data_IF_223004214432
#
_entry.id   IF_223004214432
#
_cell.length_a   1.000
_cell.length_b   1.000
_cell.length_c   1.000
_cell.angle_alpha   90.00
_cell.angle_beta   90.00
_cell.angle_gamma   90.00
#
_symmetry.space_group_name_H-M   'P 1'
#
loop_
_entity.id
_entity.type
_entity.pdbx_description
1 polymer ?
#
# COMPACT_ATOMS: atom_id res chain seq x y z
N UNK A 1 -12.19 -5.01 12.61
CA UNK A 1 -13.18 -5.29 11.33
C UNK A 1 -13.29 -6.96 11.75
N UNK A 2 -12.41 -7.78 11.41
CA UNK A 2 -12.08 -8.89 11.51
C UNK A 2 -12.89 -9.94 12.37
N UNK A 3 -12.89 -9.44 13.56
CA UNK A 3 -14.43 -10.03 14.06
C UNK A 3 -15.37 -10.29 14.34
N UNK A 4 -15.85 -8.76 14.07
CA UNK A 4 -17.32 -8.52 13.53
C UNK A 4 -17.56 -8.91 12.06
N UNK A 5 -16.74 -9.33 10.85
CA UNK A 5 -17.43 -10.00 9.89
C UNK A 5 -17.19 -11.40 10.05
N UNK A 6 -16.00 -12.01 11.14
CA UNK A 6 -16.27 -13.80 11.37
C UNK A 6 -17.63 -13.60 12.21
N UNK A 7 -17.61 -12.70 13.27
CA UNK A 7 -19.29 -13.27 13.60
C UNK A 7 -20.25 -13.02 12.93
N UNK A 8 -20.85 -12.29 11.68
CA UNK A 8 -21.76 -11.86 10.62
C UNK A 8 -21.50 -13.55 9.86
N UNK A 9 -20.31 -14.11 9.61
CA UNK A 9 -20.16 -15.28 8.33
C UNK A 9 -20.59 -16.17 9.48
N UNK A 10 -21.08 -16.24 10.80
CA UNK A 10 -20.97 -17.72 11.57
C UNK A 10 -22.60 -17.36 11.74
N UNK A 11 -23.40 -16.64 11.52
CA UNK A 11 -25.01 -16.26 12.02
C UNK A 11 -25.52 -15.69 10.60
N UNK A 12 -26.38 -16.77 9.94
CA UNK A 12 -26.91 -16.76 8.81
C UNK A 12 -28.13 -15.59 9.38
N UNK A 13 -28.48 -15.28 10.35
CA UNK A 13 -29.50 -14.50 10.48
C UNK A 13 -28.73 -12.93 10.96
N UNK A 14 -28.08 -13.12 10.87
CA UNK A 14 -27.26 -11.67 10.67
C UNK A 14 -26.85 -10.83 9.50
N UNK A 15 -27.07 -12.33 8.45
CA UNK A 15 -27.02 -11.89 6.53
C UNK A 15 -27.86 -10.81 5.86
N UNK A 16 -28.98 -10.38 6.68
CA UNK A 16 -29.66 -9.39 6.31
C UNK A 16 -28.75 -8.07 6.58
N UNK A 17 -28.73 -7.12 5.86
CA UNK A 17 -28.15 -6.01 5.82
C UNK A 17 -29.25 -4.96 7.14
N UNK A 18 -30.78 -4.97 6.79
CA UNK A 18 -31.31 -4.39 7.46
C UNK A 18 -31.38 -4.90 9.38
N UNK A 19 -31.17 -6.51 9.25
CA UNK A 19 -31.24 -6.73 10.80
C UNK A 19 -29.72 -7.05 11.42
N UNK A 20 -29.00 -6.74 10.51
CA UNK A 20 -27.57 -6.61 11.17
C UNK A 20 -26.66 -4.62 11.44
N UNK A 21 -27.53 -3.90 10.48
CA UNK A 21 -27.27 -2.90 10.74
C UNK A 21 -27.99 -2.20 12.24
N UNK A 22 -29.13 -2.83 12.75
CA UNK A 22 -29.87 -2.84 13.94
C UNK A 22 -29.12 -3.26 15.00
N UNK A 23 -28.05 -4.67 14.93
CA UNK A 23 -27.44 -4.83 16.04
C UNK A 23 -26.51 -3.94 16.80
N UNK A 24 -25.76 -4.03 18.01
CA UNK A 24 -24.60 -3.36 18.39
C UNK A 24 -23.01 -3.69 17.34
N UNK A 25 -23.52 -4.70 16.92
CA UNK A 25 -21.82 -5.13 15.73
C UNK A 25 -22.49 -4.53 14.42
N UNK A 26 -23.58 -4.27 14.48
CA UNK A 26 -24.14 -3.57 12.82
C UNK A 26 -23.07 -2.21 12.74
N UNK A 27 -23.66 -1.44 14.21
CA UNK A 27 -23.32 -0.41 14.09
C UNK A 27 -21.78 -0.05 14.33
N UNK A 28 -21.35 -1.27 14.75
CA UNK A 28 -19.63 -0.59 14.94
C UNK A 28 -19.24 -1.31 14.25
N UNK A 29 -19.54 -2.03 13.00
CA UNK A 29 -18.85 -2.10 11.22
C UNK A 29 -19.31 -0.77 10.61
N UNK A 30 -20.97 -0.28 10.43
CA UNK A 30 -20.64 0.78 9.88
C UNK A 30 -19.73 1.85 9.72
N UNK A 31 -19.65 2.55 11.38
CA UNK A 31 -18.86 2.91 11.80
C UNK A 31 -17.15 3.22 11.18
N UNK A 32 -16.63 1.67 11.68
CA UNK A 32 -15.80 1.38 10.86
C UNK A 32 -15.46 1.61 9.48
N UNK A 33 -16.48 0.98 8.43
CA UNK A 33 -16.64 1.85 7.15
C UNK A 33 -16.57 3.56 7.01
N UNK A 34 -17.65 4.23 7.89
CA UNK A 34 -17.35 5.39 7.66
C UNK A 34 -16.02 6.11 7.94
N UNK A 35 -14.88 5.21 8.81
CA UNK A 35 -14.01 5.85 8.34
C UNK A 35 -13.05 5.10 7.44
N UNK A 36 -13.12 4.43 7.10
CA UNK A 36 -12.29 3.53 6.27
C UNK A 36 -12.59 4.77 5.00
N UNK A 37 -13.58 4.72 4.29
CA UNK A 37 -14.08 5.22 3.32
C UNK A 37 -13.83 6.72 3.29
N UNK A 38 -13.81 7.45 4.14
CA UNK A 38 -13.60 8.81 4.60
C UNK A 38 -12.46 9.34 4.43
N UNK A 39 -11.24 7.86 4.60
CA UNK A 39 -9.66 8.24 4.25
C UNK A 39 -9.68 8.31 3.39
N UNK A 40 -10.49 7.22 2.27
CA UNK A 40 -10.30 6.48 0.58
C UNK A 40 -10.26 7.64 0.19
N UNK A 41 -11.76 8.59 0.49
CA UNK A 41 -12.42 9.57 -0.22
C UNK A 41 -11.51 11.09 -0.05
N UNK A 42 -10.93 10.79 0.94
CA UNK A 42 -9.86 12.06 1.12
C UNK A 42 -8.68 12.03 0.06
N UNK A 43 -8.42 10.52 0.58
CA UNK A 43 -6.86 10.39 -0.76
C UNK A 43 -6.93 10.62 -2.15
N UNK A 44 -8.64 9.98 -2.74
CA UNK A 44 -8.76 10.43 -3.85
C UNK A 44 -9.18 11.82 -4.10
N UNK A 45 -9.64 12.86 -3.37
CA UNK A 45 -9.97 13.98 -3.49
C UNK A 45 -9.00 14.70 -3.69
N UNK A 46 -7.59 14.69 -3.00
CA UNK A 46 -6.79 15.17 -2.66
C UNK A 46 -5.97 14.68 -3.64
N UNK A 47 -5.94 13.76 -4.89
CA UNK A 47 -4.95 13.57 -5.76
C UNK A 47 -5.74 14.04 -7.12
N UNK A 48 -7.11 14.13 -6.83
CA UNK A 48 -7.84 15.48 -8.04
C UNK A 48 -7.76 16.66 -7.93
N UNK A 49 -7.29 16.72 -6.50
CA UNK A 49 -6.56 18.41 -6.81
C UNK A 49 -5.28 18.81 -7.08
N UNK A 50 -4.32 17.93 -6.94
CA UNK A 50 -2.94 17.79 -7.26
C UNK A 50 -2.71 17.80 -8.87
N UNK A 51 -3.53 16.68 -9.53
CA UNK A 51 -3.88 16.74 -11.23
C UNK A 51 -4.33 18.15 -11.56
N UNK A 52 -5.20 18.99 -10.72
CA UNK A 52 -5.75 20.18 -11.24
C UNK A 52 -4.47 21.31 -11.46
N UNK A 53 -4.01 21.36 -10.05
CA UNK A 53 -2.81 22.19 -10.16
C UNK A 53 -1.67 21.49 -11.07
N UNK A 54 -1.23 20.70 -11.64
CA UNK A 54 -0.27 20.15 -11.83
C UNK A 54 -0.69 20.33 -13.76
N UNK A 55 -2.12 20.70 -14.06
CA UNK A 55 -2.54 21.13 -15.82
C UNK A 55 -2.55 22.46 -15.87
N UNK A 56 -3.03 23.49 -15.06
CA UNK A 56 -2.44 24.67 -14.97
C UNK A 56 -0.96 25.10 -15.35
N UNK A 57 -0.59 24.54 -14.63
CA UNK A 57 0.82 25.18 -14.70
C UNK A 57 1.20 24.09 -15.99
N UNK A 58 1.44 24.47 -17.16
CA UNK A 58 2.41 23.92 -18.30
C UNK A 58 4.06 23.25 -18.10
N UNK A 59 4.03 22.88 -17.09
CA UNK A 59 5.61 22.13 -16.58
C UNK A 59 4.98 20.58 -16.77
N UNK A 60 5.33 19.89 -17.49
CA UNK A 60 5.29 18.29 -18.04
C UNK A 60 6.12 17.85 -16.10
N UNK A 61 5.49 17.97 -15.30
CA UNK A 61 5.75 17.40 -14.22
C UNK A 61 6.53 16.21 -13.80
N UNK A 62 7.70 16.74 -13.43
CA UNK A 62 8.55 15.35 -12.92
C UNK A 62 8.01 14.44 -12.03
N UNK A 63 7.13 13.06 -12.33
CA UNK A 63 6.99 12.61 -11.64
C UNK A 63 7.60 11.80 -10.87
N UNK A 64 7.70 11.28 -10.02
CA UNK A 64 8.94 9.95 -9.05
C UNK A 64 8.90 9.20 -9.84
N UNK A 65 7.77 8.62 -10.64
CA UNK A 65 7.86 7.52 -11.20
C UNK A 65 8.23 7.52 -13.00
N UNK A 66 9.21 8.60 -12.86
CA UNK A 66 9.84 8.36 -14.40
C UNK A 66 11.26 7.64 -13.97
N UNK A 67 11.60 7.45 -12.62
CA UNK A 67 13.30 6.79 -12.49
C UNK A 67 13.15 5.66 -13.08
N UNK A 68 12.05 4.55 -13.47
CA UNK A 68 11.86 3.62 -13.81
C UNK A 68 11.98 2.51 -14.83
N UNK A 69 12.11 3.82 -15.70
CA UNK A 69 12.18 3.13 -17.61
C UNK A 69 13.13 3.79 -18.40
N UNK A 70 13.93 2.58 -18.61
CA UNK A 70 14.95 2.34 -19.64
C UNK A 70 14.23 2.81 -21.20
N UNK A 71 12.99 2.83 -20.93
CA UNK A 71 12.09 3.10 -22.29
C UNK A 71 10.65 3.96 -22.56
N UNK A 72 10.89 4.67 -23.52
CA UNK A 72 10.31 6.01 -22.98
C UNK A 72 8.41 5.91 -22.73
N UNK A 73 8.26 4.61 -22.01
CA UNK A 73 6.63 4.93 -21.35
C UNK A 73 6.56 5.21 -19.87
N UNK A 74 6.11 6.22 -19.92
CA UNK A 74 5.87 7.19 -18.65
C UNK A 74 4.70 6.06 -17.60
N UNK A 75 5.30 5.60 -16.43
CA UNK A 75 4.83 4.98 -15.93
C UNK A 75 3.61 5.78 -15.12
N UNK A 76 2.31 5.55 -15.20
CA UNK A 76 1.55 6.31 -14.12
C UNK A 76 0.85 5.48 -12.88
N UNK A 77 0.66 6.56 -11.79
CA UNK A 77 0.61 5.66 -10.32
C UNK A 77 -0.45 5.01 -10.61
N UNK A 78 -1.01 4.08 -9.77
CA UNK A 78 -2.33 3.18 -9.69
C UNK A 78 -2.84 4.31 -9.86
N UNK A 79 -3.17 5.20 -9.32
CA UNK A 79 -4.82 5.88 -8.66
C UNK A 79 -4.78 7.21 -9.90
N UNK A 80 -3.74 7.02 -10.82
CA UNK A 80 -3.41 8.17 -11.93
C UNK A 80 -4.15 7.27 -13.00
N UNK A 81 -4.02 5.90 -13.20
CA UNK A 81 -4.94 5.01 -13.71
C UNK A 81 -6.19 4.98 -13.91
N UNK A 82 -6.66 5.30 -13.17
CA UNK A 82 -8.04 4.93 -12.13
C UNK A 82 -8.73 6.25 -12.31
N UNK A 83 -8.49 7.25 -12.30
CA UNK A 83 -8.86 8.54 -12.86
C UNK A 83 -8.93 8.85 -14.10
N UNK A 84 -8.07 8.61 -14.90
CA UNK A 84 -7.83 8.49 -16.28
C UNK A 84 -8.82 7.75 -16.69
N UNK A 85 -9.52 6.78 -16.03
CA UNK A 85 -10.64 6.38 -16.58
C UNK A 85 -12.14 6.30 -16.34
N UNK A 86 -12.15 6.84 -14.98
CA UNK A 86 -13.08 7.89 -14.41
C UNK A 86 -13.49 9.16 -15.35
N UNK A 87 -11.98 10.34 -16.01
CA UNK A 87 -12.10 11.20 -17.01
C UNK A 87 -12.88 10.66 -17.91
N UNK A 88 -13.04 9.51 -18.65
CA UNK A 88 -13.43 8.82 -19.91
C UNK A 88 -14.55 8.47 -19.91
N UNK A 89 -15.16 8.20 -18.79
CA UNK A 89 -16.65 7.90 -18.05
C UNK A 89 -16.57 6.18 -18.19
N UNK A 90 -15.51 5.38 -18.10
CA UNK A 90 -15.19 4.13 -18.23
C UNK A 90 -15.82 3.45 -16.56
N UNK A 91 -15.58 4.28 -15.29
CA UNK A 91 -15.83 3.80 -13.92
C UNK A 91 -16.27 4.71 -13.65
N UNK A 92 -17.21 4.31 -12.49
CA UNK A 92 -17.73 5.94 -11.65
C UNK A 92 -17.12 6.06 -10.41
N UNK A 93 -16.88 6.87 -9.99
CA UNK A 93 -16.24 7.24 -8.45
C UNK A 93 -16.59 6.57 -7.87
N UNK A 94 -17.65 5.59 -7.49
CA UNK A 94 -17.78 4.44 -6.34
C UNK A 94 -17.18 3.40 -6.75
N UNK A 95 -16.91 3.05 -8.50
CA UNK A 95 -15.72 2.19 -8.42
C UNK A 95 -14.47 2.47 -8.17
N UNK A 96 -13.80 3.73 -8.80
CA UNK A 96 -12.73 4.12 -8.43
C UNK A 96 -12.33 4.24 -6.91
N UNK A 97 -13.00 4.31 -6.17
CA UNK A 97 -13.41 4.00 -4.54
C UNK A 97 -12.67 2.77 -4.09
N UNK A 98 -13.75 1.87 -4.82
CA UNK A 98 -13.73 0.41 -4.45
C UNK A 98 -12.18 -0.15 -4.82
N UNK A 99 -11.89 0.14 -5.68
CA UNK A 99 -10.33 -0.11 -6.09
C UNK A 99 -9.53 0.34 -5.37
N UNK A 100 -9.58 1.52 -4.77
CA UNK A 100 -8.45 1.83 -3.95
C UNK A 100 -8.84 1.79 -2.89
N UNK A 101 -9.98 0.90 -2.30
CA UNK A 101 -10.23 0.73 -1.05
C UNK A 101 -9.68 -0.75 -0.95
N UNK A 102 -9.59 -1.94 -1.77
CA UNK A 102 -9.03 -2.53 -1.87
C UNK A 102 -7.36 -2.39 -2.19
N UNK A 103 -7.28 -2.22 -3.02
CA UNK A 103 -5.50 -1.88 -2.82
C UNK A 103 -4.78 -1.11 -1.62
N UNK A 104 -5.25 -0.36 -0.94
CA UNK A 104 -4.83 0.09 0.26
C UNK A 104 -5.13 -0.90 1.74
N UNK A 105 -6.08 -1.45 1.70
CA UNK A 105 -5.84 -2.59 2.40
C UNK A 105 -5.23 -3.82 2.37
N UNK A 106 -5.28 -4.12 0.88
CA UNK A 106 -4.11 -5.46 0.82
C UNK A 106 -2.74 -4.96 0.93
N UNK A 107 -2.03 -3.87 0.74
CA UNK A 107 -1.15 -3.32 -0.17
C UNK A 107 -0.59 -3.64 1.70
N UNK A 108 -1.11 -2.58 2.73
CA UNK A 108 -0.80 -2.28 3.81
C UNK A 108 -0.78 -3.33 5.30
N UNK A 109 -2.11 -3.69 5.00
CA UNK A 109 -1.83 -4.74 6.30
C UNK A 109 -1.02 -6.00 6.37
N UNK A 110 -0.57 -6.51 5.19
CA UNK A 110 -0.11 -7.81 5.05
C UNK A 110 1.23 -7.53 4.63
N UNK A 111 1.91 -6.00 4.60
CA UNK A 111 3.37 -5.85 4.64
C UNK A 111 3.65 -5.45 5.93
N UNK A 112 2.21 -5.09 6.57
CA UNK A 112 3.22 -4.24 7.94
C UNK A 112 2.93 -5.78 8.69
N UNK A 113 2.37 -6.63 8.12
CA UNK A 113 2.28 -7.87 9.67
C UNK A 113 3.67 -8.59 8.86
N UNK A 114 3.93 -8.83 7.70
CA UNK A 114 5.58 -9.40 7.43
C UNK A 114 6.52 -8.63 7.73
N UNK A 115 6.39 -7.81 7.68
CA UNK A 115 7.77 -6.10 8.07
C UNK A 115 7.66 -6.81 10.10
N UNK A 116 6.37 -7.05 10.57
CA UNK A 116 6.67 -6.85 11.98
C UNK A 116 7.37 -8.55 11.86
N UNK A 117 7.08 -9.56 11.52
CA UNK A 117 7.73 -10.72 11.64
C UNK A 117 9.04 -10.58 11.63
N UNK A 118 9.45 -9.97 10.43
CA UNK A 118 11.06 -9.89 9.55
C UNK A 118 11.84 -9.18 11.03
N UNK A 119 11.45 -8.10 11.36
CA UNK A 119 11.95 -7.19 12.43
C UNK A 119 12.23 -8.17 13.79
N UNK A 120 11.23 -8.98 14.35
CA UNK A 120 10.61 -9.75 15.56
C UNK A 120 11.98 -10.75 15.15
N UNK A 121 12.16 -11.91 14.01
CA UNK A 121 12.90 -12.48 13.89
C UNK A 121 14.40 -12.23 13.60
N UNK A 122 14.60 -10.89 13.58
CA UNK A 122 16.10 -10.41 13.17
C UNK A 122 16.70 -9.90 14.22
N UNK A 123 15.68 -9.77 15.90
CA UNK A 123 15.97 -9.13 16.77
C UNK A 123 16.44 -10.14 18.27
N UNK A 124 15.55 -11.82 17.39
CA UNK A 124 16.02 -13.01 17.89
C UNK A 124 17.70 -13.48 17.73
N UNK A 125 18.00 -13.07 16.71
CA UNK A 125 18.85 -13.94 16.20
C UNK A 125 20.15 -12.74 15.50
N UNK A 126 21.27 -12.61 17.00
CA UNK A 126 21.94 -11.48 16.87
C UNK A 126 23.38 -11.96 15.34
N UNK A 127 23.57 -12.59 15.56
CA UNK A 127 24.34 -13.06 14.07
C UNK A 127 23.54 -12.70 12.69
N UNK A 128 22.63 -12.73 12.48
CA UNK A 128 21.97 -12.35 11.32
C UNK A 128 21.27 -11.19 11.22
N UNK A 129 21.27 -10.48 12.65
CA UNK A 129 21.22 -8.87 12.60
C UNK A 129 22.72 -8.20 12.34
N UNK A 130 23.32 -8.83 12.79
CA UNK A 130 24.89 -8.01 12.79
C UNK A 130 25.36 -8.43 11.74
N UNK A 131 25.10 -9.09 11.02
CA UNK A 131 25.80 -9.38 9.10
C UNK A 131 24.38 -8.25 8.40
N UNK A 132 23.36 -8.33 8.79
CA UNK A 132 22.60 -7.61 8.11
C UNK A 132 22.77 -6.25 8.35
N UNK A 133 23.01 -5.77 8.89
CA UNK A 133 23.62 -4.20 9.47
C UNK A 133 24.51 -4.24 8.63
N UNK A 134 25.69 -4.90 8.56
CA UNK A 134 27.09 -4.37 7.79
C UNK A 134 26.72 -4.52 6.26
N UNK A 135 25.98 -5.72 5.72
CA UNK A 135 25.32 -5.27 4.25
C UNK A 135 24.80 -3.90 4.29
N UNK A 136 23.58 -3.27 4.85
CA UNK A 136 23.26 -2.03 5.08
C UNK A 136 24.21 -1.26 4.89
N UNK A 137 25.09 -0.92 6.13
CA UNK A 137 25.97 -0.04 6.29
C UNK A 137 27.07 0.16 4.87
N UNK A 138 27.64 -0.74 4.39
CA UNK A 138 28.48 -0.95 3.06
C UNK A 138 27.57 -0.80 2.23
N UNK A 139 26.49 -0.92 1.98
CA UNK A 139 25.40 -0.48 0.87
C UNK A 139 25.37 1.15 0.79
N UNK A 140 25.15 1.80 2.08
CA UNK A 140 24.82 3.27 2.00
C UNK A 140 26.13 3.56 1.83
N UNK A 141 27.04 3.31 2.51
CA UNK A 141 28.39 3.78 2.26
C UNK A 141 29.07 4.02 0.54
N UNK A 142 28.11 2.79 -0.10
CA UNK A 142 28.48 2.82 -1.50
C UNK A 142 27.87 3.93 -2.34
N UNK A 143 26.73 4.72 -1.73
CA UNK A 143 26.02 5.50 -2.36
C UNK A 143 26.70 6.69 -2.05
N UNK A 144 26.64 7.52 -3.61
CA UNK A 144 27.04 8.95 -3.48
C UNK A 144 26.35 10.18 -2.74
N UNK A 145 26.74 11.31 -2.36
CA UNK A 145 26.43 11.81 -1.29
C UNK A 145 25.22 12.65 -1.34
N UNK A 146 24.95 12.56 -2.54
CA UNK A 146 23.57 12.89 -3.35
C UNK A 146 22.38 12.61 -3.06
N UNK A 147 22.41 10.92 -2.24
CA UNK A 147 21.63 10.53 -1.76
C UNK A 147 20.44 9.98 -2.54
N UNK A 148 20.55 9.45 -3.89
CA UNK A 148 19.59 9.52 -4.79
C UNK A 148 19.82 7.57 -5.06
N UNK A 149 19.29 6.49 -3.95
CA UNK A 149 18.93 5.44 -4.34
C UNK A 149 18.42 4.77 -5.97
N UNK A 150 18.94 5.00 -6.65
CA UNK A 150 17.92 3.93 -7.88
C UNK A 150 17.49 2.52 -7.61
N UNK A 151 16.59 2.33 -7.75
CA UNK A 151 15.80 0.85 -7.77
C UNK A 151 16.82 0.06 -8.12
N UNK A 152 17.35 0.00 -8.98
CA UNK A 152 18.43 -1.40 -9.43
C UNK A 152 19.97 -1.25 -9.09
N UNK A 153 19.96 -0.91 -7.69
CA UNK A 153 20.58 -0.89 -6.43
C UNK A 153 20.61 -1.61 -5.66
N UNK A 154 19.10 -1.32 -5.45
CA UNK A 154 18.65 -2.47 -4.02
C UNK A 154 18.79 -3.95 -4.56
N UNK A 155 19.16 -4.15 -5.86
CA UNK A 155 19.86 -5.64 -6.22
C UNK A 155 21.04 -6.29 -5.52
N UNK A 156 21.74 -5.16 -5.14
CA UNK A 156 22.86 -5.54 -4.17
C UNK A 156 22.84 -5.96 -3.06
N UNK A 157 21.57 -6.06 -2.41
CA UNK A 157 21.49 -6.59 -1.29
C UNK A 157 20.53 -7.51 -0.73
N UNK A 158 21.69 -8.53 -1.25
CA UNK A 158 21.68 -10.02 -1.18
C UNK A 158 20.71 -11.01 -0.07
N UNK A 159 21.59 -10.10 0.83
CA UNK A 159 21.44 -11.16 2.44
C UNK A 159 20.15 -10.53 2.83
N UNK A 160 19.79 -9.19 3.08
CA UNK A 160 18.36 -8.38 3.30
C UNK A 160 17.62 -9.27 2.60
N UNK A 161 17.43 -9.55 1.38
CA UNK A 161 16.27 -10.43 0.01
C UNK A 161 16.47 -11.92 1.20
N UNK A 162 17.60 -12.59 1.50
CA UNK A 162 17.63 -13.55 1.89
C UNK A 162 16.62 -13.95 3.04
N UNK A 163 17.25 -12.71 4.37
CA UNK A 163 16.74 -12.27 5.30
C UNK A 163 14.80 -12.42 5.25
N UNK A 164 14.35 -11.52 4.22
CA UNK A 164 12.97 -11.32 3.96
C UNK A 164 12.67 -12.64 3.51
N UNK A 165 13.09 -13.12 2.36
CA UNK A 165 12.45 -14.82 1.90
C UNK A 165 12.28 -15.96 3.05
N UNK A 166 13.31 -16.05 3.82
CA UNK A 166 13.19 -16.99 4.55
C UNK A 166 11.89 -16.35 5.58
N UNK A 167 11.48 -15.23 5.97
CA UNK A 167 10.57 -15.34 6.89
C UNK A 167 9.45 -15.34 6.31
N UNK A 168 9.06 -16.07 5.51
CA UNK A 168 8.12 -16.42 4.29
C UNK A 168 7.57 -18.02 3.88
N UNK A 169 9.02 -18.43 4.15
CA UNK A 169 8.60 -19.94 4.20
C UNK A 169 7.99 -20.42 5.26
N UNK A 170 7.08 -21.72 4.49
CA UNK A 170 5.78 -22.26 5.73
C UNK A 170 6.66 -23.28 6.22
N UNK A 171 6.67 -23.17 7.55
CA UNK A 171 7.68 -23.97 8.30
C UNK A 171 6.33 -25.90 8.24
#
# INVERSE_FOLDING_TARGET
MCELIQERQKCPWLWPDTIFNMTSSGRKHKKALDILHGFTNKVINDRIEQRKEHQDTNEDASDVTAIYSSSNRRIRAFLDLLLGEYDQGNITKEGVREEVDTFMFEGHDTTAASLQWVIHLVGHHPDVQSRLQKEVDSFFESIPVDGNIKPDQLKDLNFLECVVKVCFIPI
#
